data_IF_767601088399
#
_entry.id   IF_767601088399
#
_cell.length_a   1.000
_cell.length_b   1.000
_cell.length_c   1.000
_cell.angle_alpha   90.00
_cell.angle_beta   90.00
_cell.angle_gamma   90.00
#
_symmetry.space_group_name_H-M   'P 1'
#
loop_
_entity.id
_entity.type
_entity.pdbx_description
1 polymer ?
#
# COMPACT_ATOMS: atom_id res chain seq x y z
N UNK A 1 -18.88 12.41 -0.83
CA UNK A 1 -18.61 11.54 0.69
C UNK A 1 -17.28 11.83 1.29
N UNK A 2 -16.32 10.75 0.99
CA UNK A 2 -15.43 11.40 2.25
C UNK A 2 -14.48 12.36 2.01
N UNK A 3 -14.34 13.65 0.87
CA UNK A 3 -14.15 15.11 0.69
C UNK A 3 -15.77 15.75 1.29
N UNK A 4 -16.62 15.66 1.54
CA UNK A 4 -17.72 16.63 2.16
C UNK A 4 -17.70 16.17 3.79
N UNK A 5 -17.06 14.87 4.45
CA UNK A 5 -16.67 14.38 5.78
C UNK A 5 -15.51 15.28 5.87
N UNK A 6 -14.70 16.00 5.36
CA UNK A 6 -13.33 16.71 5.73
C UNK A 6 -12.27 16.16 5.60
N UNK A 7 -12.26 14.63 4.72
CA UNK A 7 -10.59 14.38 5.03
C UNK A 7 -9.76 15.05 3.41
N UNK A 8 -9.18 15.36 3.96
CA UNK A 8 -7.77 15.99 3.08
C UNK A 8 -7.06 15.09 2.30
N UNK A 9 -6.65 13.80 2.38
CA UNK A 9 -6.06 12.74 1.71
C UNK A 9 -6.73 11.80 1.22
N UNK A 10 -7.07 11.64 0.15
CA UNK A 10 -8.08 10.24 -0.51
C UNK A 10 -7.36 9.13 -1.19
N UNK A 11 -6.88 8.11 -0.45
CA UNK A 11 -6.33 6.67 -0.90
C UNK A 11 -6.86 5.93 -1.29
N UNK A 12 -6.66 5.50 -2.44
CA UNK A 12 -7.63 4.45 -3.13
C UNK A 12 -6.99 3.16 -3.14
N UNK A 13 -7.60 1.91 -3.42
CA UNK A 13 -7.32 1.06 -3.50
C UNK A 13 -8.33 -0.03 -4.84
N UNK A 14 -9.04 0.84 -5.37
CA UNK A 14 -10.12 0.49 -6.90
C UNK A 14 -9.63 0.87 -8.24
N UNK A 15 -9.30 -0.04 -9.40
CA UNK A 15 -9.53 0.36 -10.67
C UNK A 15 -9.94 1.33 -11.20
N UNK A 16 -10.45 2.31 -10.52
CA UNK A 16 -11.14 3.31 -11.13
C UNK A 16 -10.39 4.83 -10.98
N UNK A 17 -10.42 5.98 -11.79
CA UNK A 17 -10.03 7.21 -11.61
C UNK A 17 -10.61 7.90 -11.26
N UNK A 18 -11.94 7.51 -10.86
CA UNK A 18 -13.00 8.15 -10.11
C UNK A 18 -12.52 9.40 -8.99
N UNK A 19 -11.63 8.30 -7.61
CA UNK A 19 -11.30 9.41 -6.27
C UNK A 19 -10.40 10.04 -7.04
N UNK A 20 -9.20 9.56 -8.06
CA UNK A 20 -8.19 10.68 -8.48
C UNK A 20 -9.11 11.63 -9.31
N UNK A 21 -10.15 11.92 -10.05
CA UNK A 21 -10.81 12.57 -10.46
C UNK A 21 -11.70 13.92 -9.62
N UNK A 22 -11.86 13.10 -8.68
CA UNK A 22 -12.51 13.79 -7.62
C UNK A 22 -12.09 15.01 -6.71
N UNK A 23 -10.71 14.11 -6.32
CA UNK A 23 -9.57 15.59 -5.54
C UNK A 23 -9.38 16.10 -6.69
N UNK A 24 -9.04 16.22 -7.82
CA UNK A 24 -8.85 17.14 -8.81
C UNK A 24 -9.68 18.13 -9.02
N UNK A 25 -10.96 18.05 -9.07
CA UNK A 25 -12.12 18.69 -9.54
C UNK A 25 -12.53 19.26 -8.35
N UNK A 26 -12.03 19.07 -6.58
CA UNK A 26 -12.71 19.48 -5.66
C UNK A 26 -12.71 21.05 -5.48
N UNK A 27 -13.87 21.67 -5.08
CA UNK A 27 -14.12 22.86 -4.42
C UNK A 27 -14.42 23.45 -3.49
N UNK A 28 -13.25 22.47 -2.20
CA UNK A 28 -13.42 23.00 -1.28
C UNK A 28 -12.58 23.69 -1.00
N UNK A 29 -11.90 24.88 -0.35
CA UNK A 29 -11.20 26.04 0.49
C UNK A 29 -9.61 25.49 0.12
N UNK A 30 -9.73 24.28 0.97
CA UNK A 30 -8.24 23.88 1.39
C UNK A 30 -8.43 22.34 -0.04
N UNK A 31 -6.91 22.03 -0.06
CA UNK A 31 -7.02 21.18 -1.22
C UNK A 31 -6.91 19.72 -0.86
N UNK A 32 -7.79 18.91 -1.36
CA UNK A 32 -7.42 17.27 -1.48
C UNK A 32 -7.08 16.77 -1.82
N UNK A 33 -5.44 16.24 -1.20
CA UNK A 33 -4.96 15.31 -2.22
C UNK A 33 -5.44 13.75 -2.40
N UNK A 34 -4.49 13.30 -3.53
CA UNK A 34 -5.14 12.02 -4.07
C UNK A 34 -3.68 11.04 -3.57
N UNK A 35 -3.86 9.54 -3.52
CA UNK A 35 -2.83 8.54 -3.15
C UNK A 35 -3.21 7.54 -3.94
N UNK A 36 -2.41 7.13 -5.40
CA UNK A 36 -2.73 6.20 -6.36
C UNK A 36 -2.48 4.91 -6.30
N UNK A 37 -2.96 3.54 -6.52
CA UNK A 37 -2.55 2.20 -6.95
C UNK A 37 -2.74 2.14 -8.15
N UNK A 38 -1.70 0.98 -8.55
CA UNK A 38 -2.03 0.18 -9.68
C UNK A 38 -1.10 1.03 -10.29
N UNK A 39 -1.69 2.33 -10.80
CA UNK A 39 -1.14 3.04 -12.48
C UNK A 39 -0.77 4.46 -11.11
N UNK A 40 -0.24 4.72 -12.74
CA UNK A 40 -0.03 6.61 -12.09
C UNK A 40 -1.39 7.41 -12.49
N UNK A 41 -1.73 8.26 -11.45
CA UNK A 41 -2.46 9.20 -11.14
C UNK A 41 -2.45 10.38 -11.87
N UNK A 42 -0.68 11.25 -12.34
CA UNK A 42 -0.54 12.31 -12.01
C UNK A 42 -1.27 13.11 -13.60
N UNK A 43 -1.48 12.49 -14.67
CA UNK A 43 -1.78 12.57 -15.53
C UNK A 43 -3.64 13.48 -15.79
N UNK A 44 -4.17 12.32 -14.66
CA UNK A 44 -5.65 12.85 -14.36
C UNK A 44 -5.78 13.72 -13.33
N UNK A 45 -5.07 13.57 -12.38
CA UNK A 45 -4.78 14.45 -11.01
C UNK A 45 -3.41 15.60 -11.01
N UNK A 46 -3.37 16.18 -11.83
CA UNK A 46 -1.59 16.62 -11.84
C UNK A 46 -1.76 17.31 -11.26
N UNK A 47 -2.27 18.29 -10.33
CA UNK A 47 -3.01 19.31 -8.94
C UNK A 47 -2.85 18.51 -7.59
N UNK A 48 -2.62 17.20 -7.80
CA UNK A 48 -4.02 16.41 -6.65
C UNK A 48 -2.94 15.57 -6.35
N UNK A 49 -2.93 14.76 -7.35
CA UNK A 49 -2.20 13.20 -7.04
C UNK A 49 -0.61 13.15 -6.74
N UNK A 50 -0.54 12.86 -5.48
CA UNK A 50 0.71 13.03 -4.49
C UNK A 50 1.90 12.03 -5.27
N UNK A 51 0.96 10.90 -5.09
CA UNK A 51 2.26 9.42 -5.65
C UNK A 51 1.18 8.35 -5.85
N UNK A 52 1.59 7.41 -6.77
CA UNK A 52 0.88 5.91 -6.70
C UNK A 52 1.61 4.74 -6.15
N UNK A 53 1.70 3.55 -5.82
CA UNK A 53 1.87 2.80 -5.58
C UNK A 53 1.63 1.42 -6.20
N UNK A 54 2.37 0.27 -6.64
CA UNK A 54 1.96 -0.83 -7.29
C UNK A 54 2.94 -1.81 -7.04
N UNK A 55 1.86 -3.14 -7.82
CA UNK A 55 2.88 -4.11 -7.47
C UNK A 55 2.93 -4.75 -9.00
N UNK A 56 4.78 -5.25 -9.16
CA UNK A 56 4.67 -5.01 -10.07
C UNK A 56 5.21 -6.79 -10.91
N UNK A 57 4.13 -7.32 -11.49
CA UNK A 57 4.00 -8.69 -11.38
C UNK A 57 5.52 -9.71 -12.71
N UNK A 58 5.70 -8.80 -13.06
CA UNK A 58 7.11 -9.33 -14.03
C UNK A 58 7.66 -9.80 -13.93
N UNK A 59 8.26 -9.58 -12.40
CA UNK A 59 9.04 -10.60 -11.83
C UNK A 59 8.77 -11.89 -11.55
N UNK A 60 7.30 -12.08 -11.03
CA UNK A 60 6.52 -13.45 -11.32
C UNK A 60 6.69 -14.01 -12.55
N UNK A 61 6.02 -13.13 -13.41
CA UNK A 61 5.98 -14.32 -14.53
C UNK A 61 7.06 -14.10 -15.84
N UNK A 62 8.34 -13.47 -15.35
CA UNK A 62 9.67 -13.42 -15.88
C UNK A 62 10.46 -15.02 -15.57
N UNK A 63 10.51 -15.52 -14.13
CA UNK A 63 10.75 -16.51 -13.38
C UNK A 63 10.37 -17.60 -13.92
N UNK A 64 8.83 -17.68 -13.42
CA UNK A 64 7.81 -18.47 -13.78
C UNK A 64 8.10 -18.80 -15.31
N UNK A 65 7.60 -18.33 -16.06
CA UNK A 65 8.04 -18.44 -17.39
C UNK A 65 9.67 -19.17 -18.04
N UNK A 66 10.22 -18.70 -17.05
CA UNK A 66 11.84 -19.19 -17.17
C UNK A 66 12.38 -20.40 -16.57
N UNK A 67 11.24 -20.63 -15.31
CA UNK A 67 11.47 -22.39 -14.79
C UNK A 67 10.71 -23.09 -15.95
N UNK A 68 9.45 -22.95 -16.45
CA UNK A 68 8.72 -23.56 -17.30
C UNK A 68 9.65 -24.17 -18.43
N UNK A 69 10.45 -22.74 -19.31
CA UNK A 69 11.25 -23.61 -20.08
C UNK A 69 12.11 -24.16 -20.56
N UNK A 70 12.92 -24.06 -18.57
CA UNK A 70 14.10 -24.96 -18.33
C UNK A 70 13.88 -26.48 -17.69
N UNK A 71 12.18 -26.53 -17.39
CA UNK A 71 11.72 -27.89 -17.09
C UNK A 71 11.96 -27.62 -15.58
N UNK A 72 11.57 -26.58 -15.11
CA UNK A 72 12.04 -26.85 -13.42
C UNK A 72 10.31 -26.57 -12.65
N UNK A 73 10.61 -26.76 -11.27
CA UNK A 73 9.12 -25.66 -10.71
C UNK A 73 9.14 -24.83 -10.71
N UNK A 74 8.23 -23.95 -10.87
CA UNK A 74 8.10 -22.44 -10.47
C UNK A 74 8.35 -22.15 -9.20
N UNK A 75 7.91 -22.74 -8.39
CA UNK A 75 8.09 -22.73 -7.00
C UNK A 75 9.54 -22.53 -6.51
N UNK A 76 10.65 -23.35 -6.95
CA UNK A 76 11.94 -23.34 -6.89
C UNK A 76 12.82 -22.31 -7.56
N UNK A 77 12.08 -21.40 -8.52
CA UNK A 77 13.02 -20.27 -9.15
C UNK A 77 12.15 -18.91 -8.37
N UNK A 78 11.38 -18.92 -7.75
CA UNK A 78 10.92 -17.55 -7.53
C UNK A 78 11.56 -16.63 -6.18
N UNK A 79 12.06 -15.43 -6.88
CA UNK A 79 13.24 -14.80 -5.81
C UNK A 79 12.29 -13.97 -4.74
N UNK A 80 11.42 -14.97 -3.64
CA UNK A 80 9.96 -14.79 -3.28
C UNK A 80 10.48 -15.74 -1.81
N UNK A 81 9.17 -14.89 -0.75
CA UNK A 81 8.92 -16.28 0.29
C UNK A 81 8.01 -17.30 -0.75
N UNK A 82 7.80 -18.64 -0.78
CA UNK A 82 6.80 -19.39 -1.47
C UNK A 82 6.29 -20.57 -0.48
N UNK A 83 4.79 -20.42 -0.43
CA UNK A 83 4.18 -21.11 0.64
C UNK A 83 3.38 -22.06 -0.12
N UNK A 84 3.06 -23.19 -0.13
CA UNK A 84 2.34 -24.04 -1.14
C UNK A 84 1.63 -23.08 -2.65
N UNK A 85 0.96 -22.45 -3.08
CA UNK A 85 0.36 -21.67 -4.07
C UNK A 85 0.84 -20.13 -3.78
N UNK A 86 1.01 -19.79 -2.81
CA UNK A 86 1.12 -18.49 -2.47
C UNK A 86 2.78 -18.50 -2.72
N UNK A 87 2.96 -16.68 -3.75
CA UNK A 87 4.04 -16.45 -3.98
C UNK A 87 4.21 -15.05 -3.13
N UNK A 88 5.33 -14.40 -2.42
CA UNK A 88 5.49 -13.29 -1.56
C UNK A 88 6.45 -12.42 -2.30
N UNK A 89 6.61 -11.29 -2.15
CA UNK A 89 7.81 -10.53 -2.09
C UNK A 89 7.23 -9.39 -1.85
N UNK A 90 7.78 -7.90 -1.30
CA UNK A 90 8.17 -6.93 -0.75
C UNK A 90 8.80 -5.96 -1.77
N UNK A 91 8.82 -4.95 -0.93
CA UNK A 91 9.79 -3.20 -1.77
C UNK A 91 11.20 -4.17 -1.79
N UNK A 92 11.95 -4.89 -0.98
CA UNK A 92 13.12 -5.27 -0.94
C UNK A 92 13.18 -6.46 -2.50
N UNK A 93 12.46 -6.71 -3.01
CA UNK A 93 12.98 -7.71 -3.74
C UNK A 93 12.03 -6.69 -4.93
N UNK A 94 11.32 -5.55 -5.37
CA UNK A 94 11.02 -4.35 -6.15
C UNK A 94 9.78 -5.29 -6.45
N UNK A 95 8.95 -6.34 -6.08
CA UNK A 95 7.92 -6.52 -6.11
C UNK A 95 6.88 -5.89 -5.93
N UNK A 96 6.84 -4.80 -4.62
CA UNK A 96 6.07 -3.07 -4.49
C UNK A 96 6.83 -2.44 -4.63
N UNK A 97 6.47 -1.78 -5.17
CA UNK A 97 7.01 -0.27 -6.16
C UNK A 97 6.35 1.28 -5.93
N UNK A 98 7.07 2.44 -5.53
CA UNK A 98 6.30 3.56 -5.55
C UNK A 98 6.60 3.91 -6.66
N UNK A 99 5.26 4.44 -7.60
CA UNK A 99 4.71 4.53 -8.82
C UNK A 99 4.67 6.21 -9.40
N UNK A 100 5.53 6.54 -9.90
CA UNK A 100 4.86 7.99 -10.10
C UNK A 100 4.65 9.44 -8.73
N UNK A 101 5.99 9.74 -8.35
CA UNK A 101 5.90 10.91 -7.50
C UNK A 101 5.89 12.31 -8.28
N UNK A 102 4.81 13.00 -7.74
CA UNK A 102 4.40 14.33 -8.29
C UNK A 102 5.56 15.16 -7.71
N UNK A 103 6.46 15.78 -8.37
CA UNK A 103 7.42 16.78 -8.05
C UNK A 103 6.87 17.65 -8.11
N UNK A 104 6.08 18.17 -8.73
CA UNK A 104 5.29 19.70 -9.29
C UNK A 104 4.90 20.30 -7.78
N UNK A 105 4.01 19.29 -6.96
CA UNK A 105 3.05 19.73 -5.91
C UNK A 105 4.03 19.60 -4.49
N UNK A 106 5.62 18.42 -4.58
CA UNK A 106 5.54 17.82 -3.47
C UNK A 106 7.49 18.93 -2.87
N UNK A 107 7.59 18.56 -1.20
CA UNK A 107 8.84 19.60 -1.58
C UNK A 107 9.77 18.91 -2.10
N UNK A 108 10.86 19.57 -2.17
CA UNK A 108 12.14 19.65 -2.97
C UNK A 108 12.58 17.91 -1.93
N UNK A 109 12.79 18.11 -0.92
CA UNK A 109 13.22 16.60 -0.07
C UNK A 109 12.61 15.85 -0.37
N UNK A 110 11.67 15.64 -0.97
CA UNK A 110 10.66 14.79 -0.50
C UNK A 110 11.14 13.01 -1.12
N UNK A 111 12.24 13.26 -2.02
CA UNK A 111 13.02 11.81 -2.48
C UNK A 111 14.18 11.55 -1.14
N UNK A 112 14.68 12.19 -0.61
CA UNK A 112 15.17 11.41 0.85
C UNK A 112 14.57 10.75 2.03
N UNK A 113 13.31 11.66 2.03
CA UNK A 113 12.41 11.15 2.79
C UNK A 113 12.09 10.00 2.56
N UNK A 114 11.39 9.93 1.25
CA UNK A 114 10.71 8.51 0.91
C UNK A 114 11.54 7.54 0.39
N UNK A 115 12.96 7.23 -0.11
CA UNK A 115 14.12 6.72 0.58
C UNK A 115 14.49 6.34 1.72
N UNK A 116 14.37 7.34 2.30
CA UNK A 116 14.90 6.74 4.21
C UNK A 116 13.93 6.17 4.72
N UNK A 117 12.73 6.01 4.56
CA UNK A 117 11.51 4.86 5.32
C UNK A 117 11.35 4.06 4.36
N UNK A 118 11.88 4.23 2.76
CA UNK A 118 11.90 2.64 2.39
C UNK A 118 12.77 1.47 2.71
N UNK A 119 14.06 2.31 2.94
CA UNK A 119 15.07 1.71 3.49
C UNK A 119 15.14 1.34 4.98
N UNK A 120 14.13 2.32 5.71
CA UNK A 120 14.16 1.55 7.13
C UNK A 120 12.92 0.28 6.84
N UNK A 121 11.85 0.22 6.23
CA UNK A 121 10.89 -1.41 5.70
C UNK A 121 11.72 -2.21 4.97
N UNK A 122 12.42 -1.70 4.23
CA UNK A 122 13.25 -3.28 3.80
C UNK A 122 14.28 -3.55 4.64
N UNK A 123 14.67 -2.67 5.54
CA UNK A 123 15.47 -3.37 7.35
C UNK A 123 14.64 -3.94 7.75
N UNK A 124 13.46 -3.78 8.09
CA UNK A 124 12.58 -4.20 9.48
C UNK A 124 12.92 -3.14 10.49
N UNK A 125 13.53 -1.80 9.95
CA UNK A 125 13.68 -1.09 11.55
C UNK A 125 12.61 -0.36 11.41
N UNK A 126 11.45 -0.63 11.01
CA UNK A 126 10.02 0.15 11.24
C UNK A 126 8.95 -1.10 10.71
N UNK A 127 8.48 -1.19 12.14
CA UNK A 127 7.30 -2.16 12.57
C UNK A 127 5.83 -1.28 11.85
N UNK A 128 5.53 -1.70 10.78
CA UNK A 128 4.64 -1.22 10.06
C UNK A 128 2.92 -1.07 10.98
N UNK A 129 2.89 -2.03 11.71
CA UNK A 129 1.60 -2.19 12.72
C UNK A 129 2.23 -1.74 13.88
N UNK A 130 2.49 -0.87 14.28
CA UNK A 130 2.55 -0.74 15.54
C UNK A 130 2.30 0.69 15.74
N UNK A 131 2.43 1.14 17.46
CA UNK A 131 1.94 2.35 18.31
C UNK A 131 1.15 2.26 19.32
N UNK A 132 0.97 3.20 19.76
CA UNK A 132 -0.01 3.54 20.86
C UNK A 132 -1.54 3.60 20.79
N UNK A 133 -1.58 2.41 19.71
CA UNK A 133 -2.95 2.07 19.18
C UNK A 133 -3.88 0.37 19.68
N UNK A 134 -5.10 0.77 19.83
CA UNK A 134 -5.57 -0.42 20.25
C UNK A 134 -6.88 -0.87 18.90
N UNK A 135 -7.06 -1.56 18.88
CA UNK A 135 -8.62 -2.30 17.21
C UNK A 135 -9.34 -3.14 18.26
N UNK A 136 -10.68 -3.37 17.25
CA UNK A 136 -11.46 -3.89 17.72
C UNK A 136 -11.92 -4.43 15.89
N UNK A 137 -11.63 -6.12 16.21
CA UNK A 137 -12.36 -6.43 14.80
C UNK A 137 -13.41 -6.52 14.65
N UNK A 138 -14.16 -5.78 13.46
CA UNK A 138 -15.55 -5.58 12.79
C UNK A 138 -16.41 -6.73 12.99
N UNK A 139 -16.17 -7.77 12.83
CA UNK A 139 -16.74 -9.19 13.13
C UNK A 139 -17.41 -10.00 14.21
N UNK A 140 -15.49 -9.54 15.55
CA UNK A 140 -16.01 -9.87 16.56
C UNK A 140 -15.32 -9.64 17.71
N UNK A 141 -16.35 -8.57 18.30
CA UNK A 141 -15.94 -7.87 19.21
C UNK A 141 -15.17 -8.30 20.81
N UNK A 142 -14.91 -9.14 20.38
CA UNK A 142 -14.23 -9.68 21.97
C UNK A 142 -12.88 -9.77 21.76
N UNK A 143 -12.44 -9.92 19.39
CA UNK A 143 -11.21 -10.06 19.83
C UNK A 143 -10.31 -8.75 19.30
N UNK A 144 -9.23 -8.27 19.96
CA UNK A 144 -9.11 -7.20 19.90
C UNK A 144 -7.40 -6.98 19.75
N UNK A 145 -6.75 -5.95 19.54
CA UNK A 145 -5.43 -5.89 19.25
C UNK A 145 -4.97 -4.94 19.98
N UNK A 146 -3.41 -5.13 20.91
CA UNK A 146 -3.07 -3.80 20.97
C UNK A 146 -1.92 -3.43 20.69
N UNK A 147 -1.63 -2.43 19.56
CA UNK A 147 -0.58 -2.53 18.92
C UNK A 147 1.11 -1.85 19.65
N UNK A 148 0.47 -1.69 20.89
CA UNK A 148 2.00 -1.43 21.42
C UNK A 148 2.86 -2.58 21.23
N UNK A 149 2.38 -3.58 21.27
CA UNK A 149 2.87 -4.85 20.92
C UNK A 149 3.09 -4.82 19.44
N UNK A 150 3.67 -4.71 18.33
CA UNK A 150 3.69 -5.35 16.86
C UNK A 150 3.40 -6.65 16.26
N UNK A 151 2.30 -5.91 15.53
CA UNK A 151 1.49 -6.85 14.86
C UNK A 151 2.13 -7.28 13.60
N UNK A 152 2.05 -8.53 13.47
CA UNK A 152 3.52 -9.46 12.48
C UNK A 152 1.97 -9.85 11.84
N UNK A 153 2.30 -9.21 9.98
CA UNK A 153 1.59 -10.28 9.21
C UNK A 153 1.79 -11.97 8.80
N UNK A 154 0.87 -12.58 8.58
CA UNK A 154 1.10 -14.09 8.26
C UNK A 154 2.24 -14.29 6.88
N UNK A 155 3.55 -14.87 7.80
CA UNK A 155 4.32 -15.41 6.84
C UNK A 155 4.04 -15.91 5.47
N UNK A 156 2.95 -16.66 5.48
CA UNK A 156 2.64 -18.07 5.24
C UNK A 156 1.49 -18.12 4.08
N UNK A 157 1.24 -16.94 4.21
CA UNK A 157 0.29 -16.72 2.95
C UNK A 157 -0.08 -15.49 2.39
N UNK A 158 -0.09 -14.81 1.14
CA UNK A 158 -0.16 -13.48 0.51
C UNK A 158 -1.27 -12.69 0.78
N UNK A 159 -2.32 -13.08 1.13
CA UNK A 159 -3.41 -12.40 1.88
C UNK A 159 -3.06 -11.64 3.23
N UNK A 160 -3.39 -10.51 3.30
CA UNK A 160 -3.20 -9.47 4.50
C UNK A 160 -4.11 -10.57 5.99
N UNK A 161 -3.57 -10.37 7.26
CA UNK A 161 -4.52 -10.81 8.50
C UNK A 161 -4.57 -9.89 9.48
N UNK A 162 -4.39 -8.62 8.83
CA UNK A 162 -4.55 -7.41 10.10
C UNK A 162 -5.99 -7.04 9.85
N UNK A 163 -7.20 -7.32 10.47
CA UNK A 163 -8.46 -7.16 10.04
C UNK A 163 -8.65 -6.03 11.27
N UNK A 164 -8.24 -5.45 12.27
CA UNK A 164 -8.67 -4.72 13.22
C UNK A 164 -8.98 -3.24 12.34
N UNK A 165 -9.97 -2.61 12.72
CA UNK A 165 -10.19 -1.45 13.00
C UNK A 165 -10.11 -0.35 14.32
N UNK A 166 -9.26 0.62 14.23
CA UNK A 166 -8.27 1.12 14.97
C UNK A 166 -9.46 1.95 16.04
N UNK A 167 -9.43 2.01 17.08
CA UNK A 167 -10.23 2.41 18.46
C UNK A 167 -9.68 4.11 18.21
N UNK A 168 -11.09 4.62 18.08
CA UNK A 168 -11.07 6.30 18.09
C UNK A 168 -10.19 6.83 17.06
N UNK A 169 -9.59 6.25 16.02
CA UNK A 169 -8.55 6.76 14.76
C UNK A 169 -9.25 6.78 13.38
N UNK A 170 -9.93 5.01 13.49
CA UNK A 170 -10.92 4.97 12.07
C UNK A 170 -12.34 5.23 12.27
N UNK A 171 -12.85 5.74 11.86
CA UNK A 171 -14.33 6.00 11.59
C UNK A 171 -15.07 5.72 9.83
N UNK A 172 -16.00 4.14 10.50
CA UNK A 172 -16.20 3.42 9.28
C UNK A 172 -17.65 4.61 8.68
N UNK A 173 -17.70 4.79 7.77
CA UNK A 173 -18.57 5.65 6.91
C UNK A 173 -19.94 4.47 6.57
N UNK A 174 -21.13 4.71 6.95
CA UNK A 174 -21.98 3.84 5.87
C UNK A 174 -22.01 3.70 4.57
#
# INVERSE_FOLDING_TARGET
ELIDEGCVVISQHSDTKGPAVACENSKRALPVYHVGYSQSMTDIAPTRSLVSCSVDYSYYFEQSINALLHGKKIEDCIDGKVYGQDAMAGIEKGWVRILDINYAILPENIDSTVKSVSSKIEKNDIAIFSGNFTGTDPFDSSNKIDLRTPFIENEKSSSPAFCYILDDVIKVLP
#
